data_IF_758436559483
#
_entry.id   IF_758436559483
#
_cell.length_a   1.000
_cell.length_b   1.000
_cell.length_c   1.000
_cell.angle_alpha   90.00
_cell.angle_beta   90.00
_cell.angle_gamma   90.00
#
_symmetry.space_group_name_H-M   'P 1'
#
loop_
_entity.id
_entity.type
_entity.pdbx_description
1 polymer ?
#
# COMPACT_ATOMS: atom_id res chain seq x y z
N UNK A 1 33.61 -22.14 -2.19
CA UNK A 1 32.08 -22.87 -1.69
C UNK A 1 31.05 -22.27 -2.32
N UNK A 2 30.56 -22.91 -3.51
CA UNK A 2 29.22 -22.36 -4.49
C UNK A 2 28.15 -22.26 -3.69
N UNK A 3 26.97 -21.77 -3.90
CA UNK A 3 26.36 -21.91 -3.28
C UNK A 3 24.78 -23.08 -3.42
N UNK A 4 24.39 -23.39 -2.97
CA UNK A 4 23.93 -25.17 -2.80
C UNK A 4 22.27 -24.35 -4.10
N UNK A 5 22.41 -23.21 -4.29
CA UNK A 5 21.45 -22.94 -5.48
C UNK A 5 22.20 -22.98 -7.19
N UNK A 6 23.31 -22.40 -6.63
CA UNK A 6 24.23 -22.88 -8.03
C UNK A 6 24.43 -23.81 -8.48
N UNK A 7 24.88 -25.26 -7.24
CA UNK A 7 24.88 -26.26 -7.81
C UNK A 7 23.88 -27.02 -8.19
N UNK A 8 22.64 -26.91 -7.89
CA UNK A 8 21.17 -27.43 -8.57
C UNK A 8 21.11 -26.24 -9.95
N UNK A 9 22.17 -25.59 -9.98
CA UNK A 9 21.39 -24.96 -11.67
C UNK A 9 22.64 -25.73 -12.71
N UNK A 10 23.77 -25.64 -12.15
CA UNK A 10 25.02 -26.54 -12.73
C UNK A 10 24.51 -28.04 -13.13
N UNK A 11 23.53 -28.73 -12.08
CA UNK A 11 22.91 -30.28 -12.33
C UNK A 11 22.11 -30.12 -13.50
N UNK A 12 21.16 -28.98 -12.96
CA UNK A 12 19.98 -28.68 -14.12
C UNK A 12 20.71 -28.57 -15.45
N UNK A 13 21.47 -27.43 -15.69
CA UNK A 13 22.07 -27.09 -16.81
C UNK A 13 22.29 -28.61 -17.70
N UNK A 14 23.44 -29.25 -16.74
CA UNK A 14 24.33 -30.86 -17.50
C UNK A 14 22.51 -32.04 -17.57
N UNK A 15 21.79 -31.60 -17.05
CA UNK A 15 20.06 -33.06 -17.21
C UNK A 15 19.77 -32.63 -18.85
N UNK A 16 19.96 -31.28 -19.41
CA UNK A 16 19.53 -30.90 -20.90
C UNK A 16 20.24 -31.90 -21.39
N UNK A 17 18.95 -32.29 -22.67
CA UNK A 17 19.04 -32.80 -23.95
C UNK A 17 20.01 -31.99 -25.23
N UNK A 18 21.00 -32.45 -25.51
CA UNK A 18 21.71 -31.72 -26.28
C UNK A 18 21.00 -30.95 -27.63
N UNK A 19 19.58 -31.40 -27.66
CA UNK A 19 18.95 -30.27 -29.09
C UNK A 19 18.36 -29.74 -28.34
N UNK A 20 18.06 -28.85 -27.09
CA UNK A 20 17.39 -27.98 -26.49
C UNK A 20 18.51 -26.69 -26.51
N UNK A 21 18.18 -25.46 -26.52
CA UNK A 21 19.04 -24.32 -26.10
C UNK A 21 18.99 -24.53 -24.57
N UNK A 22 20.53 -24.26 -23.91
CA UNK A 22 20.40 -23.97 -22.76
C UNK A 22 19.95 -22.65 -22.44
N UNK A 23 20.08 -21.45 -22.92
CA UNK A 23 20.10 -20.47 -22.02
C UNK A 23 18.34 -20.17 -22.29
N UNK A 24 17.81 -20.37 -23.46
CA UNK A 24 16.29 -20.67 -23.29
C UNK A 24 15.78 -21.40 -21.77
N UNK A 25 16.40 -22.46 -21.74
CA UNK A 25 15.95 -23.53 -20.74
C UNK A 25 15.63 -23.24 -19.49
N UNK A 26 17.14 -22.63 -19.32
CA UNK A 26 17.88 -21.65 -18.07
C UNK A 26 16.75 -20.25 -17.70
N UNK A 27 16.51 -20.04 -18.91
CA UNK A 27 16.01 -18.26 -18.48
C UNK A 27 14.39 -18.91 -18.09
N UNK A 28 13.80 -20.31 -18.81
CA UNK A 28 12.45 -19.79 -18.07
C UNK A 28 12.89 -20.55 -16.80
N UNK A 29 13.92 -21.47 -16.12
CA UNK A 29 14.06 -21.95 -14.80
C UNK A 29 13.94 -20.69 -13.96
N UNK A 30 14.89 -19.90 -14.40
CA UNK A 30 15.09 -18.83 -13.60
C UNK A 30 13.61 -18.03 -13.34
N UNK A 31 13.15 -17.61 -14.63
CA UNK A 31 11.87 -17.25 -14.27
C UNK A 31 10.62 -17.35 -13.32
N UNK A 32 10.96 -19.15 -13.15
CA UNK A 32 10.36 -20.02 -12.30
C UNK A 32 10.62 -19.69 -10.94
N UNK A 33 11.83 -19.66 -10.97
CA UNK A 33 12.44 -19.66 -9.59
C UNK A 33 12.22 -17.43 -8.97
N UNK A 34 12.25 -16.80 -10.04
CA UNK A 34 12.31 -15.43 -9.58
C UNK A 34 10.77 -15.04 -9.12
N UNK A 35 9.83 -16.09 -10.06
CA UNK A 35 8.48 -15.80 -9.87
C UNK A 35 7.86 -15.65 -8.20
N UNK A 36 7.40 -14.05 -7.85
CA UNK A 36 7.27 -13.80 -6.42
C UNK A 36 6.19 -15.16 -6.10
N UNK A 37 6.46 -15.53 -4.76
CA UNK A 37 5.49 -16.19 -4.38
C UNK A 37 3.90 -16.23 -4.02
N UNK A 38 3.20 -16.45 -4.92
CA UNK A 38 1.70 -16.70 -5.07
C UNK A 38 1.69 -15.84 -3.68
N UNK A 39 0.55 -14.63 -3.13
CA UNK A 39 0.30 -14.38 -1.61
C UNK A 39 -0.63 -14.90 -1.11
N UNK A 40 -0.14 -15.94 -0.29
CA UNK A 40 -0.81 -16.70 0.62
C UNK A 40 -2.26 -16.26 0.33
N UNK A 41 -3.29 -17.29 0.63
CA UNK A 41 -4.55 -16.89 0.61
C UNK A 41 -4.92 -16.16 2.27
N UNK A 42 -4.59 -16.25 3.14
CA UNK A 42 -4.35 -15.61 4.76
C UNK A 42 -4.23 -14.12 4.47
N UNK A 43 -2.78 -14.19 3.36
CA UNK A 43 -3.00 -12.31 3.18
C UNK A 43 -3.96 -11.53 2.61
N UNK A 44 -4.04 -12.26 1.56
CA UNK A 44 -5.37 -11.65 0.27
C UNK A 44 -6.42 -11.47 1.58
N UNK A 45 -6.76 -12.19 2.09
CA UNK A 45 -8.20 -12.62 3.32
C UNK A 45 -7.63 -11.10 4.43
N UNK A 46 -6.48 -10.73 4.91
CA UNK A 46 -6.18 -10.22 5.87
C UNK A 46 -6.47 -8.65 5.05
N UNK A 47 -5.75 -8.57 4.07
CA UNK A 47 -6.19 -7.12 3.03
C UNK A 47 -7.30 -7.21 2.60
N UNK A 48 -8.28 -7.54 2.59
CA UNK A 48 -9.59 -7.27 2.65
C UNK A 48 -10.22 -6.62 3.76
N UNK A 49 -10.03 -7.09 5.11
CA UNK A 49 -10.13 -6.79 6.23
C UNK A 49 -9.93 -5.46 6.58
N UNK A 50 -8.90 -5.56 6.45
CA UNK A 50 -8.05 -4.30 6.45
C UNK A 50 -8.90 -2.97 5.75
N UNK A 51 -9.14 -3.31 4.23
CA UNK A 51 -9.71 -2.47 3.52
C UNK A 51 -11.26 -2.17 4.24
N UNK A 52 -11.93 -2.83 4.32
CA UNK A 52 -13.18 -2.74 4.80
C UNK A 52 -13.10 -1.97 6.30
N UNK A 53 -11.90 -1.58 7.08
CA UNK A 53 -11.96 -1.03 8.39
C UNK A 53 -11.57 0.12 8.02
N UNK A 54 -10.81 0.39 6.98
CA UNK A 54 -10.67 1.82 6.41
C UNK A 54 -11.76 2.75 5.67
N UNK A 55 -12.59 1.85 5.41
CA UNK A 55 -13.98 1.89 4.76
C UNK A 55 -14.91 2.58 6.02
N UNK A 56 -14.98 2.12 7.03
CA UNK A 56 -15.41 2.23 8.46
C UNK A 56 -15.34 3.59 8.78
N UNK A 57 -13.23 3.90 9.01
CA UNK A 57 -12.74 4.88 9.03
C UNK A 57 -13.47 5.83 8.38
N UNK A 58 -13.24 6.06 7.29
CA UNK A 58 -13.74 7.09 6.28
C UNK A 58 -15.30 7.42 6.11
N UNK A 59 -16.51 6.75 6.27
CA UNK A 59 -17.46 6.90 7.05
C UNK A 59 -17.70 7.90 8.20
N UNK A 60 -17.24 6.96 9.23
CA UNK A 60 -16.78 7.89 10.57
C UNK A 60 -16.68 9.31 10.63
N UNK A 61 -14.89 9.51 9.94
CA UNK A 61 -15.03 11.16 9.74
C UNK A 61 -15.88 11.65 8.97
N UNK A 62 -16.05 10.87 7.43
CA UNK A 62 -17.32 11.92 6.76
C UNK A 62 -18.69 12.36 8.07
N UNK A 63 -18.97 11.26 8.90
CA UNK A 63 -20.26 12.04 9.93
C UNK A 63 -19.68 12.69 10.86
N UNK A 64 -18.83 12.77 11.28
CA UNK A 64 -17.87 13.87 12.22
C UNK A 64 -17.80 15.31 11.34
N UNK A 65 -17.33 15.27 10.32
CA UNK A 65 -17.61 16.46 9.77
C UNK A 65 -18.75 17.03 9.27
N UNK A 66 -19.81 16.20 8.98
CA UNK A 66 -20.95 16.53 8.75
C UNK A 66 -22.02 17.17 9.96
N UNK A 67 -21.75 16.29 10.72
CA UNK A 67 -22.09 16.56 12.40
C UNK A 67 -22.00 18.54 13.02
N UNK A 68 -20.42 18.31 12.93
CA UNK A 68 -20.20 19.50 12.85
C UNK A 68 -20.07 20.25 12.01
N UNK A 69 -20.11 20.40 10.64
CA UNK A 69 -21.11 21.20 9.63
C UNK A 69 -22.35 21.60 9.93
N UNK A 70 -23.04 20.54 10.37
CA UNK A 70 -24.52 20.87 10.59
C UNK A 70 -24.66 21.90 12.02
N UNK A 71 -23.74 21.53 12.86
CA UNK A 71 -23.37 22.57 14.00
C UNK A 71 -22.98 23.82 14.04
N UNK A 72 -22.55 24.40 12.38
CA UNK A 72 -22.12 25.43 12.46
C UNK A 72 -20.36 26.10 12.92
N UNK A 73 -20.28 24.99 13.56
CA UNK A 73 -18.82 25.02 14.69
C UNK A 73 -17.65 24.93 14.07
N UNK A 74 -17.68 24.45 12.38
CA UNK A 74 -16.40 24.50 11.73
C UNK A 74 -15.99 25.87 11.34
N UNK A 75 -15.03 26.48 12.38
CA UNK A 75 -14.37 27.42 12.18
C UNK A 75 -12.95 27.03 12.46
N UNK A 76 -12.05 26.36 11.59
CA UNK A 76 -10.70 25.62 11.39
C UNK A 76 -10.04 26.49 11.97
N UNK A 77 -9.80 27.61 11.67
CA UNK A 77 -8.90 28.83 12.25
C UNK A 77 -9.58 29.75 12.99
N UNK A 78 -9.68 29.87 14.18
CA UNK A 78 -10.10 31.21 15.18
C UNK A 78 -8.77 31.96 15.99
N UNK A 79 -8.59 32.97 15.31
CA UNK A 79 -8.05 33.39 16.46
C UNK A 79 -8.15 34.07 17.26
N UNK A 80 -8.10 34.13 18.62
CA UNK A 80 -8.64 34.90 20.16
C UNK A 80 -8.27 35.69 20.44
N UNK A 81 -8.89 36.26 21.26
CA UNK A 81 -8.89 37.65 21.41
C UNK A 81 -7.53 38.35 21.76
N UNK A 82 -6.89 37.04 22.30
CA UNK A 82 -5.12 37.51 22.66
C UNK A 82 -4.61 37.33 21.63
N UNK A 83 -4.52 36.92 20.04
CA UNK A 83 -3.76 36.38 18.83
C UNK A 83 -3.71 35.29 18.55
N UNK A 84 -3.64 34.01 19.57
CA UNK A 84 -3.69 32.79 19.46
C UNK A 84 -4.65 32.00 18.60
N UNK A 85 -3.38 31.32 17.90
CA UNK A 85 -4.18 30.61 17.09
C UNK A 85 -4.63 29.54 17.36
N UNK A 86 -6.32 29.72 17.18
CA UNK A 86 -6.79 28.29 18.25
C UNK A 86 -7.32 27.32 17.20
N UNK A 87 -6.47 26.65 17.00
CA UNK A 87 -6.73 25.11 16.44
C UNK A 87 -7.56 24.33 16.76
N UNK A 88 -8.97 23.84 15.70
CA UNK A 88 -9.75 22.89 16.30
C UNK A 88 -8.87 21.25 15.66
N UNK A 89 -8.48 20.72 16.59
CA UNK A 89 -7.80 19.30 16.99
C UNK A 89 -8.61 18.51 15.89
N UNK A 90 -9.66 18.40 16.71
CA UNK A 90 -10.63 17.26 16.08
C UNK A 90 -10.95 17.25 15.08
N UNK A 91 -11.33 18.28 14.38
CA UNK A 91 -11.61 18.89 12.74
C UNK A 91 -10.58 18.40 11.73
N UNK A 92 -9.18 19.26 12.52
CA UNK A 92 -8.29 18.63 11.53
C UNK A 92 -7.67 17.26 11.41
N UNK A 93 -8.15 16.37 12.87
CA UNK A 93 -7.32 14.90 12.83
C UNK A 93 -8.36 14.35 11.60
N UNK A 94 -9.86 14.53 12.00
CA UNK A 94 -11.19 14.29 11.03
C UNK A 94 -10.79 14.18 9.51
N UNK A 95 -10.23 15.51 8.83
CA UNK A 95 -9.91 15.70 7.75
C UNK A 95 -8.82 15.01 7.03
N UNK A 96 -7.50 14.48 7.97
CA UNK A 96 -6.19 14.18 8.03
C UNK A 96 -6.90 12.53 7.68
N UNK A 97 -7.54 12.64 8.95
CA UNK A 97 -7.80 10.81 8.68
C UNK A 97 -8.85 10.64 7.25
N UNK A 98 -9.45 11.19 6.65
CA UNK A 98 -10.35 11.62 5.73
C UNK A 98 -9.04 11.36 4.28
N UNK A 99 -8.62 12.27 4.22
CA UNK A 99 -7.45 11.66 3.29
C UNK A 99 -6.38 10.58 3.17
N UNK A 100 -5.89 9.95 4.58
CA UNK A 100 -5.51 8.97 4.76
C UNK A 100 -5.89 7.92 4.15
N UNK A 101 -7.22 7.66 4.60
CA UNK A 101 -8.34 6.49 4.69
C UNK A 101 -8.59 6.69 3.04
N UNK A 102 -8.45 7.51 1.90
CA UNK A 102 -9.06 7.87 0.63
C UNK A 102 -7.56 7.28 0.01
N UNK A 103 -6.43 7.67 0.58
CA UNK A 103 -5.21 7.42 0.12
C UNK A 103 -4.66 5.30 0.12
N UNK A 104 -5.39 4.69 1.58
CA UNK A 104 -5.26 3.42 1.60
C UNK A 104 -5.92 2.83 0.82
N UNK A 105 -7.78 3.28 0.68
CA UNK A 105 -8.45 2.77 -0.62
C UNK A 105 -7.72 2.63 -2.30
N UNK A 106 -6.87 3.85 -2.20
CA UNK A 106 -6.56 3.62 -3.73
C UNK A 106 -4.91 2.89 -3.55
N UNK A 107 -4.26 2.68 -2.99
CA UNK A 107 -3.38 1.96 -2.90
C UNK A 107 -3.94 0.24 -2.74
N UNK A 108 -4.74 -0.16 -2.08
CA UNK A 108 -5.13 -1.18 -1.89
C UNK A 108 -5.97 -1.60 -3.61
N UNK A 109 -6.32 -0.63 -3.91
CA UNK A 109 -7.03 -0.69 -5.07
C UNK A 109 -5.87 -0.98 -6.70
N UNK A 110 -4.98 -0.41 -6.22
CA UNK A 110 -4.06 -0.48 -7.37
C UNK A 110 -3.04 -1.87 -7.12
N UNK A 111 -2.86 -2.71 -6.34
CA UNK A 111 -2.05 -3.06 -5.14
C UNK A 111 -2.90 -4.76 -6.09
N UNK A 112 -4.11 -4.81 -5.94
CA UNK A 112 -4.66 -5.72 -6.66
C UNK A 112 -5.37 -5.60 -8.51
N UNK A 113 -4.99 -4.30 -8.86
CA UNK A 113 -4.32 -4.10 -10.24
C UNK A 113 -3.22 -4.93 -10.83
N UNK A 114 -1.90 -4.33 -9.69
CA UNK A 114 -0.25 -4.97 -10.05
C UNK A 114 0.01 -6.50 -9.56
N UNK A 115 -0.97 -7.10 -8.63
CA UNK A 115 -0.91 -8.27 -8.75
C UNK A 115 -1.34 -9.26 -10.15
N UNK A 116 -2.05 -8.25 -10.84
CA UNK A 116 -2.09 -8.95 -12.59
C UNK A 116 -1.29 -8.62 -13.33
N UNK A 117 -0.42 -7.70 -13.35
CA UNK A 117 0.37 -6.69 -14.21
C UNK A 117 1.92 -6.39 -13.72
N UNK A 118 2.91 -7.31 -13.85
CA UNK A 118 4.22 -6.66 -12.90
C UNK A 118 4.51 -5.38 -13.38
N UNK A 119 4.38 -4.31 -14.11
CA UNK A 119 4.91 -3.64 -15.05
C UNK A 119 5.69 -2.29 -14.51
N UNK A 120 5.03 -2.29 -13.22
CA UNK A 120 4.91 -0.80 -12.32
C UNK A 120 5.31 -0.67 -11.01
N UNK A 121 6.49 -1.20 -10.46
CA UNK A 121 6.61 -0.83 -9.20
C UNK A 121 7.10 0.60 -8.41
N UNK A 122 7.28 1.39 -9.37
CA UNK A 122 7.88 2.76 -9.36
C UNK A 122 6.33 3.15 -8.39
N UNK A 123 5.43 2.94 -9.19
CA UNK A 123 4.07 3.54 -8.49
C UNK A 123 3.42 2.99 -6.85
N UNK A 124 4.44 1.91 -6.89
CA UNK A 124 3.74 1.42 -5.57
C UNK A 124 4.39 1.92 -4.42
N UNK A 125 5.78 2.13 -4.70
CA UNK A 125 6.78 2.96 -3.97
C UNK A 125 6.39 4.20 -3.82
N UNK A 126 6.20 5.53 -4.51
CA UNK A 126 5.63 6.49 -4.65
C UNK A 126 4.17 6.70 -3.23
N UNK A 127 2.94 6.00 -4.10
CA UNK A 127 1.86 5.90 -3.10
C UNK A 127 2.02 5.04 -1.81
N UNK A 128 3.13 4.25 -1.35
CA UNK A 128 3.85 4.35 0.19
C UNK A 128 4.35 5.07 0.81
N UNK A 129 4.99 6.05 0.07
CA UNK A 129 5.79 7.34 0.49
C UNK A 129 4.74 8.23 0.84
N UNK A 130 3.87 8.68 0.18
CA UNK A 130 2.68 9.74 0.51
C UNK A 130 1.85 9.18 1.98
N UNK A 131 1.34 7.94 2.12
CA UNK A 131 0.77 7.38 3.09
C UNK A 131 1.64 7.87 4.56
N UNK A 132 2.78 7.35 4.17
CA UNK A 132 3.73 7.55 5.33
C UNK A 132 3.93 9.11 5.90
N UNK A 133 3.57 10.05 4.57
CA UNK A 133 3.97 11.27 4.56
C UNK A 133 2.46 12.19 5.59
N UNK A 134 1.45 11.41 5.46
CA UNK A 134 0.26 11.83 5.88
C UNK A 134 0.05 11.61 7.54
N UNK A 135 0.54 10.22 7.73
CA UNK A 135 0.61 9.82 9.26
C UNK A 135 1.31 10.64 10.21
N UNK A 136 2.84 11.18 9.32
CA UNK A 136 3.66 11.76 10.21
C UNK A 136 3.15 13.58 10.54
N UNK A 137 2.45 14.05 9.41
CA UNK A 137 1.30 15.32 9.68
C UNK A 137 0.23 14.89 10.40
N UNK A 138 -0.52 13.60 10.75
CA UNK A 138 -1.57 13.44 11.36
C UNK A 138 -1.22 13.20 12.86
N UNK A 139 0.17 13.08 13.22
CA UNK A 139 0.87 12.33 14.83
C UNK A 139 0.67 13.68 15.67
N UNK A 140 0.21 14.72 15.89
CA UNK A 140 0.23 15.78 16.68
C UNK A 140 -1.24 15.74 16.97
#
# INVERSE_FOLDING_TARGET
>A
MSSPDEQALIEFVNTLPPTTNPYSAVANHLIQLIEPPAISKVGRWLERVILLLFVVIFIQCCCLIYTRIKAKIFRGFRFDELGLLSIDVPSVCAVAYLIYSSLVITDSILDEIFATDYRFEGGRIMLFGCKFIVILNCSW
#
